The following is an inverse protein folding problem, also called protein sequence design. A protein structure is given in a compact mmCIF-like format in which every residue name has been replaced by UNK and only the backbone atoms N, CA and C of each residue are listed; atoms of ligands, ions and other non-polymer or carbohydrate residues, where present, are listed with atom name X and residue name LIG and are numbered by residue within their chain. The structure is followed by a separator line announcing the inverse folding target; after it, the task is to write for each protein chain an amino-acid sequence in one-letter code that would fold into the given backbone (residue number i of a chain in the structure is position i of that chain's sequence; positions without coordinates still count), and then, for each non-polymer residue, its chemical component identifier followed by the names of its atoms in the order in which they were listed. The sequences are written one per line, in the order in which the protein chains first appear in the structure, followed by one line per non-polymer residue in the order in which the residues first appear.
data_IF_699909971436
#
_entry.id   IF_699909971436
#
_cell.length_a   1.000
_cell.length_b   1.000
_cell.length_c   1.000
_cell.angle_alpha   90.00
_cell.angle_beta   90.00
_cell.angle_gamma   90.00
#
_symmetry.space_group_name_H-M   'P 1'
#
loop_
_entity.id
_entity.type
_entity.pdbx_description
1 polymer ?
#
# COMPACT_ATOMS: atom_id res chain seq x y z
N UNK A 1 -28.47 -11.33 -16.57
CA UNK A 1 -28.30 -11.74 -15.19
C UNK A 1 -27.88 -11.10 -14.38
N UNK A 2 -28.31 -9.78 -13.31
CA UNK A 2 -26.95 -9.19 -12.81
C UNK A 2 -26.42 -10.02 -11.43
N UNK A 3 -25.59 -10.34 -10.96
CA UNK A 3 -24.41 -10.98 -9.93
C UNK A 3 -24.38 -9.45 -9.42
N UNK A 4 -25.15 -9.68 -8.41
CA UNK A 4 -24.64 -8.31 -7.54
C UNK A 4 -24.26 -9.35 -6.28
N UNK A 5 -22.66 -8.94 -6.05
CA UNK A 5 -22.15 -9.80 -5.34
C UNK A 5 -22.30 -9.62 -3.97
N UNK A 6 -22.99 -9.11 -3.23
CA UNK A 6 -23.38 -8.70 -2.27
C UNK A 6 -22.29 -8.88 -1.30
N UNK A 7 -21.85 -8.01 -0.53
CA UNK A 7 -20.53 -8.59 0.58
C UNK A 7 -20.25 -9.45 1.43
N UNK A 8 -22.15 -9.86 2.27
CA UNK A 8 -22.10 -11.53 2.49
C UNK A 8 -21.75 -12.24 2.36
N UNK A 9 -22.06 -12.26 1.14
CA UNK A 9 -21.81 -13.57 0.13
C UNK A 9 -20.66 -13.53 -0.57
N UNK A 10 -19.16 -12.66 -0.65
CA UNK A 10 -18.21 -13.19 -1.20
C UNK A 10 -17.64 -13.98 0.01
N UNK A 11 -17.11 -15.14 -0.48
CA UNK A 11 -15.71 -15.44 -0.16
C UNK A 11 -14.77 -16.08 -0.92
N UNK A 12 -13.60 -15.68 -0.72
CA UNK A 12 -12.62 -16.15 -1.21
C UNK A 12 -12.19 -17.64 -0.53
N UNK A 13 -12.61 -18.51 -1.26
CA UNK A 13 -11.85 -20.06 -1.21
C UNK A 13 -10.59 -20.07 -0.90
N UNK A 14 -10.16 -21.38 -0.01
CA UNK A 14 -8.84 -21.48 0.17
C UNK A 14 -8.14 -22.00 -0.97
N UNK A 15 -8.57 -22.37 -1.98
CA UNK A 15 -7.82 -22.51 -2.86
C UNK A 15 -7.25 -21.42 -3.91
N UNK A 16 -8.28 -20.64 -4.36
CA UNK A 16 -8.45 -19.02 -5.06
C UNK A 16 -7.26 -18.09 -4.11
N UNK A 17 -7.39 -18.34 -2.65
CA UNK A 17 -6.31 -17.56 -1.88
C UNK A 17 -5.05 -17.79 -1.82
N UNK A 18 -4.68 -19.38 -2.35
CA UNK A 18 -3.44 -20.08 -2.19
C UNK A 18 -3.11 -19.78 -3.50
N UNK A 19 -3.63 -19.86 -4.61
CA UNK A 19 -3.29 -19.23 -5.85
C UNK A 19 -2.83 -18.08 -6.45
N UNK A 20 -3.69 -16.84 -5.74
CA UNK A 20 -3.81 -15.54 -5.52
C UNK A 20 -1.75 -15.84 -4.85
N UNK A 21 -1.69 -16.13 -3.70
CA UNK A 21 -0.52 -16.02 -3.28
C UNK A 21 0.72 -16.15 -3.76
N UNK A 22 0.47 -17.68 -4.38
CA UNK A 22 1.57 -18.58 -5.34
C UNK A 22 1.49 -17.57 -6.44
N UNK A 23 0.91 -16.81 -7.07
CA UNK A 23 1.03 -16.04 -8.46
C UNK A 23 1.71 -14.68 -7.66
N UNK A 24 1.58 -14.37 -7.14
CA UNK A 24 2.27 -12.77 -6.54
C UNK A 24 3.55 -13.03 -5.81
N UNK A 25 3.70 -14.36 -5.32
CA UNK A 25 5.52 -14.48 -4.89
C UNK A 25 6.21 -14.89 -6.25
N UNK A 26 5.52 -15.25 -6.97
CA UNK A 26 6.23 -15.38 -8.31
C UNK A 26 6.38 -13.87 -9.47
N UNK A 27 5.88 -12.91 -8.66
CA UNK A 27 5.73 -11.47 -9.51
C UNK A 27 4.57 -11.65 -10.37
N UNK A 28 3.65 -11.72 -10.74
CA UNK A 28 2.72 -11.84 -11.38
C UNK A 28 1.71 -10.74 -11.11
N UNK A 29 0.98 -9.56 -11.57
CA UNK A 29 0.27 -8.74 -10.83
C UNK A 29 -0.90 -9.34 -10.34
N UNK A 30 -1.25 -8.62 -9.41
CA UNK A 30 -2.53 -9.63 -8.94
C UNK A 30 -3.70 -9.34 -10.01
N UNK A 31 -4.51 -8.70 -10.84
CA UNK A 31 -4.54 -8.48 -11.91
C UNK A 31 -5.06 -9.41 -12.85
N UNK A 32 -3.37 -9.92 -13.09
CA UNK A 32 -3.35 -11.34 -13.99
C UNK A 32 -3.39 -12.37 -13.39
N UNK A 33 -3.14 -12.38 -12.25
CA UNK A 33 -3.73 -13.32 -11.29
C UNK A 33 -5.50 -13.51 -10.87
N UNK A 34 -6.20 -12.38 -10.80
CA UNK A 34 -7.47 -12.36 -10.82
C UNK A 34 -8.19 -12.73 -12.14
N UNK A 35 -7.41 -12.29 -13.29
CA UNK A 35 -7.96 -12.57 -14.51
C UNK A 35 -7.89 -14.42 -14.80
N UNK A 36 -6.95 -14.91 -14.43
CA UNK A 36 -6.61 -16.09 -14.73
C UNK A 36 -8.06 -16.84 -14.15
N UNK A 37 -7.65 -16.29 -12.32
CA UNK A 37 -8.73 -17.34 -11.86
C UNK A 37 -10.17 -17.17 -12.75
N UNK A 38 -11.35 -16.02 -13.14
CA UNK A 38 -11.53 -15.26 -13.69
C UNK A 38 -12.27 -16.23 -14.87
N UNK A 39 -10.70 -17.04 -15.57
CA UNK A 39 -11.18 -17.48 -17.15
C UNK A 39 -11.38 -19.07 -16.79
N UNK A 40 -10.64 -19.57 -15.71
CA UNK A 40 -10.95 -21.07 -15.20
C UNK A 40 -12.36 -21.07 -15.04
N UNK A 41 -13.02 -19.99 -13.87
CA UNK A 41 -14.31 -20.48 -13.66
C UNK A 41 -15.47 -19.79 -14.78
N UNK A 42 -14.98 -19.86 -16.03
CA UNK A 42 -15.63 -19.61 -16.79
C UNK A 42 -16.59 -17.84 -16.52
N UNK A 43 -15.99 -16.71 -15.88
CA UNK A 43 -16.05 -15.23 -15.86
C UNK A 43 -16.26 -15.05 -14.72
N UNK A 44 -16.03 -13.60 -14.03
CA UNK A 44 -15.83 -13.74 -12.41
C UNK A 44 -17.24 -13.32 -12.05
N UNK A 45 -18.28 -13.55 -13.37
CA UNK A 45 -19.88 -13.72 -12.14
C UNK A 45 -19.68 -15.18 -11.34
N UNK A 46 -18.68 -15.88 -11.57
CA UNK A 46 -18.61 -17.65 -11.29
C UNK A 46 -17.43 -17.44 -9.98
N UNK A 47 -17.08 -16.46 -10.00
CA UNK A 47 -15.58 -16.60 -9.12
C UNK A 47 -15.51 -16.34 -7.60
N UNK A 48 -16.97 -15.86 -7.06
CA UNK A 48 -17.43 -15.71 -5.79
C UNK A 48 -16.68 -14.43 -4.98
N UNK A 49 -15.66 -13.70 -5.61
CA UNK A 49 -15.20 -12.85 -5.09
C UNK A 49 -14.99 -11.62 -6.31
N UNK A 50 -14.45 -10.27 -6.07
CA UNK A 50 -14.09 -9.10 -7.03
C UNK A 50 -12.52 -9.18 -6.79
N UNK A 51 -12.25 -8.08 -8.42
CA UNK A 51 -11.05 -7.83 -8.22
C UNK A 51 -10.47 -7.37 -6.68
N UNK A 52 -11.05 -6.71 -5.81
CA UNK A 52 -10.63 -5.27 -4.59
C UNK A 52 -10.97 -6.49 -3.67
N UNK A 53 -11.24 -7.88 -3.68
CA UNK A 53 -11.36 -8.65 -2.75
C UNK A 53 -9.94 -9.61 -2.76
N UNK A 54 -9.10 -9.75 -3.93
CA UNK A 54 -7.97 -10.37 -4.48
C UNK A 54 -6.83 -9.25 -3.90
N UNK A 55 -7.34 -8.10 -4.22
CA UNK A 55 -5.75 -6.96 -3.65
C UNK A 55 -5.93 -6.78 -1.82
N UNK A 56 -7.34 -7.09 -1.39
CA UNK A 56 -6.91 -7.01 0.23
C UNK A 56 -6.41 -8.48 0.18
N UNK A 57 -6.36 -9.42 -0.15
CA UNK A 57 -6.19 -10.46 0.29
C UNK A 57 -4.54 -10.47 0.15
N UNK A 58 -3.94 -9.96 -0.80
CA UNK A 58 -2.76 -9.80 -1.21
C UNK A 58 -2.03 -8.98 -0.75
N UNK A 59 -2.36 -7.97 -0.30
CA UNK A 59 -2.22 -6.74 0.78
C UNK A 59 -1.97 -7.33 2.06
N UNK A 60 -3.02 -8.11 2.65
CA UNK A 60 -2.94 -8.61 3.81
C UNK A 60 -1.62 -9.81 3.91
N UNK A 61 -1.38 -10.52 3.29
CA UNK A 61 -0.55 -11.75 3.05
C UNK A 61 1.01 -10.52 2.97
N UNK A 62 0.98 -9.61 2.09
CA UNK A 62 2.62 -8.74 1.76
C UNK A 62 2.19 -8.15 3.55
N UNK A 63 1.56 -7.37 4.45
CA UNK A 63 1.59 -7.02 5.40
C UNK A 63 2.14 -7.86 6.49
N UNK A 64 1.49 -8.97 6.39
CA UNK A 64 2.21 -10.03 7.50
C UNK A 64 3.78 -10.26 6.79
N UNK A 65 4.40 -9.56 6.05
CA UNK A 65 5.76 -9.99 5.38
C UNK A 65 6.87 -8.96 6.37
N UNK A 66 5.56 -8.32 7.09
CA UNK A 66 6.58 -7.14 8.04
C UNK A 66 6.67 -7.36 9.20
N UNK A 67 7.81 -8.02 9.81
CA UNK A 67 8.31 -8.85 11.19
C UNK A 67 7.98 -7.48 12.54
N UNK A 68 7.54 -7.59 13.53
CA UNK A 68 7.24 -7.02 14.56
C UNK A 68 8.49 -6.04 14.48
N UNK A 69 9.51 -6.74 14.19
CA UNK A 69 11.15 -6.18 14.61
C UNK A 69 11.56 -5.55 14.24
N UNK A 70 11.23 -5.21 12.52
CA UNK A 70 11.22 -4.15 11.61
C UNK A 70 10.21 -2.80 11.95
N UNK A 71 8.99 -2.83 12.09
CA UNK A 71 8.18 -2.06 13.14
C UNK A 71 8.42 -1.15 14.03
N UNK A 72 9.55 -2.11 15.53
CA UNK A 72 10.25 -1.31 16.52
C UNK A 72 11.13 -0.69 15.82
N UNK A 73 12.16 -1.12 15.02
CA UNK A 73 13.00 -0.86 14.73
C UNK A 73 13.33 0.78 14.26
N UNK A 74 11.90 0.90 13.04
CA UNK A 74 11.14 2.26 12.63
C UNK A 74 10.86 3.07 13.31
N UNK A 75 10.20 2.76 14.24
CA UNK A 75 9.67 3.21 15.20
C UNK A 75 10.80 4.59 15.98
N UNK A 76 11.80 3.54 16.41
CA UNK A 76 13.06 3.94 16.94
C UNK A 76 13.95 5.27 16.10
N UNK A 77 13.99 4.69 15.12
CA UNK A 77 14.24 5.07 14.25
C UNK A 77 13.75 7.06 13.94
N UNK A 78 12.41 6.77 14.27
CA UNK A 78 11.88 8.19 13.71
C UNK A 78 11.43 8.54 15.54
N UNK A 79 11.53 8.44 16.37
CA UNK A 79 11.74 9.18 17.35
C UNK A 79 12.94 9.72 17.37
N UNK A 80 13.94 8.91 17.22
CA UNK A 80 15.32 10.05 16.39
C UNK A 80 15.36 10.53 15.82
N UNK A 81 15.23 10.90 14.94
CA UNK A 81 14.92 11.89 13.92
C UNK A 81 14.15 13.07 14.67
N UNK A 82 12.84 12.88 15.44
CA UNK A 82 12.40 13.60 15.95
C UNK A 82 12.69 14.07 17.33
N UNK A 83 14.11 14.05 17.77
CA UNK A 83 15.03 14.78 18.86
C UNK A 83 15.84 15.48 18.32
N UNK A 84 16.32 15.23 16.79
CA UNK A 84 17.40 15.89 15.74
C UNK A 84 17.00 17.52 15.39
N UNK A 85 15.44 16.94 14.55
CA UNK A 85 14.44 17.60 13.91
C UNK A 85 13.23 18.02 14.67
N UNK A 86 12.87 19.43 15.21
CA UNK A 86 11.91 19.68 15.82
C UNK A 86 10.74 19.76 14.86
N UNK A 87 10.59 19.70 13.33
CA UNK A 87 10.08 20.20 12.63
C UNK A 87 9.53 18.88 11.61
N UNK A 88 10.16 17.47 12.08
CA UNK A 88 10.04 16.16 12.01
C UNK A 88 8.79 15.96 12.54
N UNK A 89 7.93 15.77 11.70
CA UNK A 89 6.27 14.82 12.01
C UNK A 89 6.18 13.29 11.01
N UNK A 90 5.77 12.62 12.02
CA UNK A 90 5.56 10.94 11.30
C UNK A 90 4.55 10.59 11.95
N UNK A 91 3.85 9.86 11.64
CA UNK A 91 2.69 9.00 12.19
C UNK A 91 2.56 7.58 11.45
N UNK A 92 1.86 6.60 12.38
CA UNK A 92 2.92 5.41 12.26
C UNK A 92 1.53 4.47 12.73
N UNK A 93 0.63 3.63 11.43
CA UNK A 93 -0.76 3.03 11.82
C UNK A 93 0.17 1.50 12.11
N UNK A 94 0.05 0.45 13.06
CA UNK A 94 -0.23 -0.89 13.41
C UNK A 94 -1.16 -1.57 13.46
N UNK A 95 -0.94 -3.15 13.30
CA UNK A 95 -2.44 -4.35 13.26
C UNK A 95 -2.29 -4.36 14.76
N UNK A 96 -3.22 -5.97 15.04
CA UNK A 96 -3.49 -6.33 16.44
C UNK A 96 -2.00 -6.96 16.81
N UNK A 97 -1.10 -7.24 15.77
CA UNK A 97 0.52 -8.10 16.25
C UNK A 97 1.14 -7.26 16.22
N UNK A 98 1.41 -6.05 16.06
CA UNK A 98 2.25 -4.58 16.40
C UNK A 98 2.78 -4.91 15.01
N UNK A 99 2.37 -5.12 13.95
CA UNK A 99 3.09 -5.44 12.80
C UNK A 99 2.64 -3.60 11.83
N UNK A 100 3.56 -3.47 10.64
CA UNK A 100 3.38 -1.92 10.66
C UNK A 100 1.98 -2.14 9.23
N UNK A 101 1.64 -1.34 8.68
CA UNK A 101 -0.04 -1.19 8.20
C UNK A 101 0.59 0.15 6.80
N UNK A 102 1.01 0.89 8.05
CA UNK A 102 0.80 2.50 7.03
C UNK A 102 1.74 3.47 7.81
N UNK A 103 2.85 3.93 7.40
CA UNK A 103 3.25 4.59 7.95
C UNK A 103 3.19 5.92 7.16
N UNK A 104 3.86 7.53 7.85
CA UNK A 104 3.56 8.85 7.10
C UNK A 104 4.52 9.35 7.91
N UNK A 105 5.67 10.37 7.02
CA UNK A 105 6.47 11.06 7.62
C UNK A 105 6.68 11.91 6.42
N UNK A 106 7.05 13.37 7.41
CA UNK A 106 7.71 14.80 6.44
C UNK A 106 9.26 15.38 7.44
N UNK A 107 9.84 15.96 7.03
CA UNK A 107 11.20 15.90 7.37
C UNK A 107 11.13 17.72 7.65
N UNK A 108 11.84 18.63 8.53
CA UNK A 108 11.44 20.05 8.67
C UNK A 108 11.74 20.89 7.16
N UNK A 109 12.50 20.31 5.87
CA UNK A 109 12.98 20.83 4.77
C UNK A 109 11.57 20.73 4.32
N UNK A 110 10.51 19.33 4.08
CA UNK A 110 9.69 18.66 3.29
C UNK A 110 8.61 19.78 3.77
N UNK A 111 8.29 20.41 4.88
CA UNK A 111 7.32 21.27 5.56
C UNK A 111 7.56 22.79 5.33
N UNK A 112 8.57 23.32 5.04
CA UNK A 112 9.39 24.60 4.65
C UNK A 112 8.92 24.49 3.40
N UNK A 113 9.14 23.35 2.18
CA UNK A 113 8.98 23.00 0.58
C UNK A 113 7.39 23.22 0.47
N UNK A 114 6.39 22.52 1.42
CA UNK A 114 5.08 22.87 1.13
C UNK A 114 4.41 23.81 1.75
N UNK A 115 5.36 24.70 3.09
CA UNK A 115 4.49 26.28 2.76
C UNK A 115 5.31 26.85 1.85
N UNK A 116 6.07 27.18 1.14
CA UNK A 116 6.49 27.69 -0.36
C UNK A 116 5.35 27.03 -1.91
N UNK A 117 5.48 25.91 -1.84
CA UNK A 117 5.04 25.05 -3.20
C UNK A 117 4.00 24.24 -2.94
N UNK A 118 3.33 24.44 -1.40
CA UNK A 118 2.17 23.39 -1.62
C UNK A 118 0.74 23.97 -2.51
N UNK A 119 1.32 24.78 -2.96
CA UNK A 119 -0.26 24.93 -3.77
C UNK A 119 -0.72 24.10 -4.88
N UNK A 120 0.27 23.38 -5.35
CA UNK A 120 0.23 22.69 -6.23
C UNK A 120 0.86 21.09 -6.17
N UNK A 121 -0.04 20.43 -5.89
CA UNK A 121 0.56 19.04 -5.39
C UNK A 121 0.20 17.80 -6.21
N UNK A 122 0.92 17.07 -6.89
CA UNK A 122 0.96 15.79 -7.34
C UNK A 122 1.62 14.46 -6.39
N UNK A 123 0.07 13.69 -6.49
CA UNK A 123 0.99 12.51 -5.95
C UNK A 123 1.02 11.49 -6.84
N UNK A 124 2.65 11.15 -6.89
CA UNK A 124 3.59 10.24 -8.01
C UNK A 124 2.66 8.58 -7.17
N UNK A 125 1.54 8.62 -7.39
CA UNK A 125 1.23 6.84 -7.26
C UNK A 125 1.87 6.15 -8.22
N UNK A 126 3.29 6.17 -8.57
CA UNK A 126 3.86 5.07 -9.27
C UNK A 126 3.72 3.76 -8.05
N UNK A 127 2.71 2.64 -8.71
CA UNK A 127 3.07 1.74 -8.17
C UNK A 127 4.34 1.30 -8.24
N UNK A 128 5.43 1.28 -7.46
CA UNK A 128 6.62 0.47 -6.99
C UNK A 128 6.33 0.31 -5.58
N UNK A 129 6.09 -1.15 -5.55
CA UNK A 129 6.11 -1.56 -4.16
C UNK A 129 7.84 -1.57 -3.86
N UNK A 130 7.67 -1.27 -2.69
CA UNK A 130 9.25 -1.33 -2.20
C UNK A 130 9.76 -2.80 -1.76
N UNK A 131 10.90 -3.05 -1.05
CA UNK A 131 11.89 -4.49 -1.44
C UNK A 131 10.56 -4.98 -0.12
N UNK A 132 9.46 -5.17 0.74
CA UNK A 132 8.59 -4.87 1.78
C UNK A 132 7.08 -4.90 0.99
N UNK A 133 6.93 -5.11 -0.20
CA UNK A 133 5.72 -4.90 -0.95
C UNK A 133 4.90 -3.70 -0.55
N UNK A 134 5.26 -2.36 0.48
CA UNK A 134 4.47 -1.41 0.92
C UNK A 134 4.33 -0.41 -0.31
N UNK A 135 3.43 -0.07 -0.50
CA UNK A 135 3.50 1.17 -1.84
C UNK A 135 3.92 2.72 -1.34
N UNK A 136 4.77 2.52 -1.65
CA UNK A 136 5.18 4.41 -1.54
C UNK A 136 4.86 5.33 -2.49
N UNK A 137 4.17 6.53 -2.02
CA UNK A 137 4.04 7.85 -2.54
C UNK A 137 4.42 9.25 -2.18
N UNK A 138 5.27 9.48 -2.67
CA UNK A 138 5.68 10.65 -2.43
C UNK A 138 5.00 11.45 -2.98
N UNK A 139 4.74 12.61 -2.04
CA UNK A 139 3.97 14.16 -2.23
C UNK A 139 5.13 14.84 -3.16
N UNK A 140 4.14 15.83 -4.10
CA UNK A 140 5.87 16.21 -5.00
C UNK A 140 4.70 17.82 -5.15
N UNK A 141 5.65 18.43 -4.78
CA UNK A 141 5.30 20.15 -5.17
C UNK A 141 5.98 20.58 -6.77
N UNK A 142 5.27 21.62 -6.81
CA UNK A 142 5.72 22.49 -8.23
C UNK A 142 6.48 23.69 -7.63
N UNK A 143 7.92 24.10 -8.13
CA UNK A 143 8.45 25.19 -8.14
C UNK A 143 7.99 26.58 -8.61
N UNK A 144 7.80 27.71 -8.51
CA UNK A 144 8.04 28.85 -9.32
C UNK A 144 8.95 28.54 -10.97
N UNK A 145 9.21 27.53 -10.95
CA UNK A 145 10.26 27.11 -12.25
C UNK A 145 9.80 26.16 -13.08
N UNK A 146 7.95 25.43 -12.67
CA UNK A 146 7.79 24.40 -13.20
C UNK A 146 8.72 23.15 -13.03
N UNK A 147 9.49 23.15 -11.95
CA UNK A 147 10.12 22.05 -11.36
C UNK A 147 9.80 21.16 -10.15
N UNK A 148 10.20 19.99 -10.33
CA UNK A 148 8.85 19.20 -9.03
C UNK A 148 10.37 19.03 -7.83
N UNK A 149 9.35 19.46 -6.59
CA UNK A 149 9.80 19.43 -5.11
C UNK A 149 9.12 18.31 -4.74
N UNK A 150 9.94 17.90 -4.17
CA UNK A 150 9.90 16.96 -2.87
C UNK A 150 9.27 17.15 -1.58
N UNK A 151 7.99 17.09 -1.23
CA UNK A 151 7.44 17.70 0.18
C UNK A 151 7.06 16.28 1.17
#
# INVERSE_FOLDING_TARGET
MINNLLRSSRSTSDENASVLKSMSEAGIRTIDAFTYLSEEVGGVGNLGFTKCDAYNHIQKERSAKIESGDTTSLIKLFKDLAIDDNMFVWDVQTDEDDCLLKIFWVDGLGRIDYDCFGEVIIFYTSYRLNKYNLACAPIVGVNNHWQNVLL
#
